data_IF_267741756451
#
_entry.id   IF_267741756451
#
_cell.length_a   1.000
_cell.length_b   1.000
_cell.length_c   1.000
_cell.angle_alpha   90.00
_cell.angle_beta   90.00
_cell.angle_gamma   90.00
#
_symmetry.space_group_name_H-M   'P 1'
#
loop_
_entity.id
_entity.type
_entity.pdbx_description
1 polymer ?
#
# COMPACT_ATOMS: atom_id res chain seq x y z
N UNK A 1 31.94 12.70 -26.18
CA UNK A 1 30.55 12.62 -26.97
C UNK A 1 29.52 13.09 -26.37
N UNK A 2 28.65 13.64 -26.79
CA UNK A 2 27.21 13.92 -26.59
C UNK A 2 26.67 13.39 -26.63
N UNK A 3 26.16 12.35 -25.98
CA UNK A 3 24.45 11.28 -26.09
C UNK A 3 23.45 12.15 -25.92
N UNK A 4 23.06 12.05 -27.48
CA UNK A 4 21.88 12.47 -27.86
C UNK A 4 21.00 11.98 -27.22
N UNK A 5 20.26 12.40 -26.00
CA UNK A 5 19.27 11.80 -25.18
C UNK A 5 18.11 11.96 -26.59
N UNK A 6 17.22 11.36 -26.79
CA UNK A 6 15.37 11.57 -27.63
C UNK A 6 14.45 10.78 -26.21
N UNK A 7 13.45 11.87 -26.37
CA UNK A 7 12.48 11.37 -25.33
C UNK A 7 11.61 10.45 -26.95
N UNK A 8 11.65 9.42 -25.91
CA UNK A 8 10.47 8.29 -27.15
C UNK A 8 9.11 7.94 -26.60
N UNK A 9 8.72 8.27 -25.12
CA UNK A 9 7.46 8.49 -24.70
C UNK A 9 7.41 8.93 -23.24
N UNK A 10 6.34 9.27 -22.78
CA UNK A 10 6.27 9.94 -21.60
C UNK A 10 5.10 9.98 -21.50
N UNK A 11 4.87 10.68 -19.82
CA UNK A 11 3.04 11.15 -19.58
C UNK A 11 3.29 12.18 -19.16
N UNK A 12 2.32 13.18 -18.87
CA UNK A 12 2.87 14.59 -17.99
C UNK A 12 2.37 14.32 -16.31
N UNK A 13 1.97 13.33 -16.03
CA UNK A 13 1.73 13.41 -15.11
C UNK A 13 1.94 12.01 -13.71
N UNK A 14 1.89 10.90 -14.52
CA UNK A 14 2.40 9.46 -14.57
C UNK A 14 3.99 9.19 -14.53
N UNK A 15 4.69 8.42 -13.48
CA UNK A 15 6.18 8.03 -14.55
C UNK A 15 5.37 6.35 -14.99
N UNK A 16 6.58 6.37 -16.32
CA UNK A 16 6.41 5.40 -16.91
C UNK A 16 7.38 4.17 -15.89
N UNK A 17 7.01 3.33 -15.75
CA UNK A 17 7.12 2.36 -14.89
C UNK A 17 7.34 0.82 -16.07
N UNK A 18 7.33 0.91 -17.17
CA UNK A 18 7.97 -0.47 -17.50
C UNK A 18 7.83 -0.31 -18.87
N UNK A 19 8.57 -0.58 -20.44
CA UNK A 19 8.24 -0.48 -21.52
C UNK A 19 8.88 -1.33 -22.28
N UNK A 20 7.88 -2.31 -23.51
CA UNK A 20 7.94 -3.61 -24.21
C UNK A 20 8.69 -2.93 -25.66
N UNK A 21 10.16 -3.68 -25.95
CA UNK A 21 10.67 -3.14 -27.50
C UNK A 21 11.37 -4.62 -28.46
N UNK A 22 10.95 -4.39 -29.22
CA UNK A 22 11.35 -5.42 -30.69
C UNK A 22 12.59 -5.91 -30.44
N UNK A 23 13.38 -6.53 -31.17
CA UNK A 23 14.85 -6.92 -31.63
C UNK A 23 15.83 -6.24 -32.13
N UNK A 24 15.01 -4.73 -32.41
CA UNK A 24 15.61 -3.36 -32.90
C UNK A 24 15.55 -2.23 -32.10
N UNK A 25 15.53 -2.97 -30.91
CA UNK A 25 15.20 -1.63 -29.92
C UNK A 25 14.19 -0.61 -30.04
N UNK A 26 13.04 -0.65 -31.26
CA UNK A 26 12.07 0.06 -31.28
C UNK A 26 11.03 -0.32 -30.10
N UNK A 27 10.05 0.68 -29.86
CA UNK A 27 9.42 0.57 -28.88
C UNK A 27 7.84 0.40 -29.11
N UNK A 28 7.35 -1.06 -28.74
CA UNK A 28 6.08 -1.67 -29.00
C UNK A 28 5.00 -1.21 -28.12
N UNK A 29 5.29 -0.50 -26.81
CA UNK A 29 4.66 -0.53 -25.94
C UNK A 29 5.00 0.50 -24.21
N UNK A 30 4.26 1.24 -23.60
CA UNK A 30 5.15 1.67 -22.64
C UNK A 30 3.87 1.26 -21.97
N UNK A 31 4.25 1.39 -20.10
CA UNK A 31 3.09 1.15 -19.03
C UNK A 31 3.22 2.60 -18.07
N UNK A 32 2.15 3.09 -17.52
CA UNK A 32 2.09 3.97 -16.42
C UNK A 32 0.69 3.75 -15.28
N UNK A 33 1.05 3.90 -14.34
CA UNK A 33 0.69 3.79 -12.66
C UNK A 33 -0.38 4.60 -12.65
N UNK A 34 -1.13 5.09 -13.30
CA UNK A 34 -2.15 6.83 -13.33
C UNK A 34 -3.52 6.01 -11.71
N UNK A 35 -4.34 6.09 -11.59
CA UNK A 35 -5.38 6.08 -10.67
C UNK A 35 -6.12 4.99 -11.21
N UNK A 36 -5.03 4.18 -12.52
CA UNK A 36 -5.90 2.83 -13.08
C UNK A 36 -4.31 2.39 -13.68
N UNK A 37 -3.91 1.17 -13.78
CA UNK A 37 -2.63 0.63 -14.73
C UNK A 37 -3.28 0.57 -16.11
N UNK A 38 -2.20 1.36 -16.96
CA UNK A 38 -2.33 1.89 -18.68
C UNK A 38 -1.38 1.30 -19.30
N UNK A 39 -1.86 0.86 -20.28
CA UNK A 39 -0.89 0.09 -21.68
C UNK A 39 -1.12 1.25 -22.11
N UNK A 40 0.00 1.52 -23.31
CA UNK A 40 -0.43 2.71 -24.51
C UNK A 40 0.54 1.91 -25.59
N UNK A 41 -0.36 1.13 -26.17
CA UNK A 41 0.29 0.32 -27.62
C UNK A 41 0.80 1.24 -28.72
N UNK A 42 1.88 1.25 -29.31
CA UNK A 42 2.92 1.87 -30.07
C UNK A 42 2.56 1.53 -31.89
N UNK A 43 2.71 0.34 -31.49
CA UNK A 43 2.76 -0.33 -32.82
C UNK A 43 1.20 -0.98 -33.23
N UNK A 44 0.62 -1.32 -34.72
CA UNK A 44 -0.52 -2.11 -34.50
C UNK A 44 -0.64 -3.83 -34.21
N UNK A 45 0.69 -4.66 -34.38
CA UNK A 45 0.37 -5.68 -32.97
C UNK A 45 0.37 -5.03 -32.33
N UNK A 46 0.55 -4.23 -30.86
CA UNK A 46 -0.25 -3.88 -29.79
C UNK A 46 -1.12 -3.68 -29.37
N UNK A 47 -1.49 -2.57 -30.86
CA UNK A 47 -2.56 -1.98 -30.83
C UNK A 47 -4.09 -3.44 -30.90
N UNK A 48 -3.26 -4.34 -31.70
CA UNK A 48 -4.77 -5.58 -31.51
C UNK A 48 -4.88 -6.15 -30.92
N UNK A 49 -3.54 -6.49 -29.80
CA UNK A 49 -3.52 -7.00 -28.27
C UNK A 49 -4.23 -6.00 -27.37
N UNK A 50 -4.05 -4.98 -27.67
CA UNK A 50 -5.03 -3.97 -26.59
C UNK A 50 -6.65 -4.36 -27.07
N UNK A 51 -7.26 -4.55 -28.64
CA UNK A 51 -8.31 -4.56 -28.57
C UNK A 51 -8.80 -6.06 -28.23
N UNK A 52 -7.75 -6.96 -28.26
CA UNK A 52 -8.23 -8.27 -28.06
C UNK A 52 -8.49 -8.50 -26.14
N UNK A 53 -7.36 -8.08 -25.69
CA UNK A 53 -7.74 -7.66 -24.27
C UNK A 53 -8.76 -7.02 -23.31
N UNK A 54 -9.46 -5.68 -24.20
CA UNK A 54 -10.72 -5.27 -23.55
C UNK A 54 -11.59 -5.50 -24.17
N UNK A 55 -12.41 -6.62 -25.45
CA UNK A 55 -13.17 -7.07 -25.79
C UNK A 55 -13.24 -8.61 -25.02
N UNK A 56 -12.62 -9.09 -24.24
CA UNK A 56 -12.25 -10.11 -23.27
C UNK A 56 -12.50 -9.88 -22.07
N UNK A 57 -11.79 -8.99 -21.20
CA UNK A 57 -11.43 -8.34 -19.92
C UNK A 57 -11.59 -7.28 -20.12
N UNK A 58 -12.97 -6.62 -19.66
CA UNK A 58 -12.98 -4.55 -19.82
C UNK A 58 -12.92 -4.41 -18.86
N UNK A 59 -13.29 -5.45 -17.56
CA UNK A 59 -13.01 -4.40 -16.42
C UNK A 59 -11.90 -5.01 -15.32
N UNK A 60 -11.00 -5.50 -15.95
CA UNK A 60 -9.22 -5.96 -15.71
C UNK A 60 -8.32 -5.35 -16.08
N UNK A 61 -7.61 -5.36 -15.40
CA UNK A 61 -6.06 -5.03 -16.23
C UNK A 61 -5.23 -6.27 -16.81
N UNK A 62 -4.79 -6.60 -18.23
CA UNK A 62 -4.10 -7.58 -18.48
C UNK A 62 -2.54 -7.27 -18.32
N UNK A 63 -1.76 -8.31 -18.24
CA UNK A 63 -0.86 -7.87 -18.27
C UNK A 63 0.24 -8.97 -19.05
N UNK A 64 0.86 -8.92 -20.07
CA UNK A 64 1.72 -10.28 -20.79
C UNK A 64 2.99 -10.72 -19.76
N UNK A 65 2.95 -11.76 -19.19
CA UNK A 65 3.98 -12.23 -18.56
C UNK A 65 5.04 -12.75 -19.39
N UNK A 66 4.91 -13.29 -20.62
CA UNK A 66 5.52 -13.77 -21.26
C UNK A 66 5.21 -14.58 -22.91
N UNK A 67 5.89 -14.41 -23.69
CA UNK A 67 5.26 -15.16 -25.19
C UNK A 67 6.46 -15.88 -25.55
N UNK A 68 5.96 -16.28 -26.73
CA UNK A 68 6.92 -17.32 -27.57
C UNK A 68 7.63 -16.40 -28.46
N UNK A 69 9.02 -17.23 -28.60
CA UNK A 69 10.21 -16.58 -29.40
C UNK A 69 9.26 -15.43 -30.83
N UNK A 70 8.45 -16.40 -31.70
CA UNK A 70 7.54 -16.00 -32.98
C UNK A 70 6.61 -15.08 -32.18
N UNK A 71 6.41 -14.99 -30.60
CA UNK A 71 5.55 -13.89 -30.54
C UNK A 71 4.01 -14.11 -31.01
N UNK A 72 3.31 -15.41 -31.37
CA UNK A 72 2.77 -16.19 -31.83
C UNK A 72 1.91 -16.76 -30.38
N UNK A 73 2.32 -16.89 -29.16
CA UNK A 73 1.47 -17.35 -28.22
C UNK A 73 2.28 -16.06 -26.94
N UNK A 74 1.37 -15.98 -26.37
CA UNK A 74 1.16 -15.27 -24.98
C UNK A 74 1.06 -16.10 -23.44
N UNK A 75 1.67 -15.73 -22.54
CA UNK A 75 0.79 -16.14 -21.31
C UNK A 75 0.55 -14.94 -20.78
N UNK A 76 -0.61 -14.69 -20.43
CA UNK A 76 -1.30 -13.30 -19.92
C UNK A 76 -1.56 -13.42 -18.50
N UNK A 77 -1.45 -12.42 -17.80
CA UNK A 77 -1.95 -12.69 -16.82
C UNK A 77 -3.17 -11.43 -16.37
N UNK A 78 -4.63 -11.99 -16.36
CA UNK A 78 -5.68 -10.76 -15.77
C UNK A 78 -5.57 -10.69 -14.60
N UNK A 79 -6.33 -9.67 -14.07
CA UNK A 79 -6.74 -9.32 -12.63
C UNK A 79 -7.38 -8.15 -12.59
N UNK A 80 -7.73 -7.74 -11.43
CA UNK A 80 -8.77 -6.36 -10.92
C UNK A 80 -9.10 -6.66 -9.24
N UNK A 81 -9.44 -5.67 -8.64
CA UNK A 81 -9.76 -6.06 -7.23
C UNK A 81 -10.85 -7.16 -6.95
N UNK A 82 -11.69 -7.20 -7.34
CA UNK A 82 -12.40 -8.79 -7.43
C UNK A 82 -12.05 -10.15 -8.03
N UNK A 83 -10.87 -10.27 -8.77
CA UNK A 83 -10.17 -10.80 -9.16
C UNK A 83 -8.43 -11.03 -8.79
N UNK A 84 -7.80 -11.49 -7.82
CA UNK A 84 -6.54 -11.67 -7.75
C UNK A 84 -5.54 -11.76 -8.58
N UNK A 85 -5.89 -12.83 -9.77
CA UNK A 85 -5.55 -12.71 -11.09
C UNK A 85 -5.68 -14.38 -11.41
N UNK A 86 -5.47 -14.39 -12.84
CA UNK A 86 -5.89 -15.97 -13.57
C UNK A 86 -4.70 -15.58 -14.85
N UNK A 87 -4.21 -16.78 -14.98
CA UNK A 87 -3.18 -17.03 -15.64
C UNK A 87 -4.04 -17.27 -17.20
N UNK A 88 -3.65 -16.98 -18.13
CA UNK A 88 -4.13 -17.41 -19.67
C UNK A 88 -3.28 -17.73 -20.87
N UNK A 89 -3.47 -18.70 -21.55
CA UNK A 89 -2.86 -18.65 -22.92
C UNK A 89 -3.63 -18.20 -24.30
N UNK A 90 -2.64 -17.35 -24.51
CA UNK A 90 -3.38 -16.58 -25.63
C UNK A 90 -2.97 -17.00 -26.78
N UNK A 91 -3.33 -17.17 -28.44
CA UNK A 91 -2.63 -17.52 -29.10
C UNK A 91 -3.44 -15.93 -30.49
N UNK A 92 -2.20 -15.64 -30.26
CA UNK A 92 -2.35 -14.25 -31.17
C UNK A 92 -2.72 -14.24 -32.96
N UNK A 93 -2.62 -15.54 -33.31
CA UNK A 93 -3.05 -15.74 -34.97
C UNK A 93 -4.49 -15.94 -34.80
N UNK A 94 -4.48 -16.42 -33.99
CA UNK A 94 -6.44 -17.09 -34.12
C UNK A 94 -7.11 -15.79 -32.52
N UNK A 95 -6.59 -15.30 -31.95
CA UNK A 95 -7.15 -14.64 -30.57
C UNK A 95 -7.78 -15.37 -29.95
N UNK A 96 -8.05 -16.98 -30.14
CA UNK A 96 -8.00 -17.92 -29.28
C UNK A 96 -7.22 -17.94 -27.47
N UNK A 97 -7.98 -17.51 -26.59
CA UNK A 97 -7.90 -17.46 -25.14
C UNK A 97 -8.34 -18.80 -24.46
N UNK A 98 -7.22 -19.24 -23.47
CA UNK A 98 -7.77 -20.40 -22.77
C UNK A 98 -7.17 -20.22 -21.34
N UNK A 99 -7.97 -20.36 -20.34
CA UNK A 99 -7.50 -20.71 -19.21
C UNK A 99 -6.70 -21.35 -18.70
N UNK A 100 -5.65 -21.14 -17.72
CA UNK A 100 -4.22 -21.75 -17.32
C UNK A 100 -3.71 -22.45 -16.27
N UNK A 101 -4.42 -21.78 -15.35
CA UNK A 101 -4.68 -21.23 -14.10
C UNK A 101 -5.11 -20.17 -12.85
N UNK A 102 -5.38 -20.42 -11.85
CA UNK A 102 -5.54 -19.14 -10.88
C UNK A 102 -4.73 -19.04 -9.77
N UNK A 103 -4.22 -17.48 -9.60
CA UNK A 103 -3.31 -17.14 -8.54
C UNK A 103 -3.63 -17.95 -7.22
N UNK A 104 -4.92 -18.13 -7.04
CA UNK A 104 -5.51 -18.15 -5.12
C UNK A 104 -6.99 -19.09 -5.80
N UNK A 105 -6.86 -20.66 -6.10
CA UNK A 105 -7.35 -21.63 -6.51
C UNK A 105 -8.78 -21.46 -5.19
N UNK A 106 -8.28 -21.04 -3.93
CA UNK A 106 -9.26 -21.57 -2.84
C UNK A 106 -10.03 -20.52 -2.64
N UNK A 107 -9.69 -18.92 -3.02
CA UNK A 107 -10.29 -18.02 -2.85
C UNK A 107 -11.85 -17.27 -3.21
N UNK A 108 -12.26 -17.35 -2.53
CA UNK A 108 -13.61 -17.08 -2.76
C UNK A 108 -13.90 -15.55 -3.36
N UNK A 109 -13.47 -15.31 -4.53
CA UNK A 109 -13.74 -14.00 -5.31
C UNK A 109 -14.89 -13.58 -5.44
N UNK A 110 -16.24 -14.36 -4.60
CA UNK A 110 -17.59 -13.20 -4.89
C UNK A 110 -17.49 -12.90 -3.34
N UNK A 111 -16.59 -12.64 -2.61
CA UNK A 111 -16.56 -11.59 -1.33
C UNK A 111 -15.85 -10.63 -1.62
N UNK A 112 -14.66 -10.44 -3.00
CA UNK A 112 -13.72 -9.15 -3.20
C UNK A 112 -15.03 -8.05 -2.90
N UNK A 113 -14.36 -7.09 -3.00
CA UNK A 113 -14.66 -5.79 -3.25
C UNK A 113 -14.40 -4.82 -4.02
N UNK A 114 -15.10 -4.11 -4.57
CA UNK A 114 -14.43 -2.95 -5.92
C UNK A 114 -13.07 -2.04 -5.03
N UNK A 115 -12.72 -1.46 -5.76
CA UNK A 115 -11.53 -0.87 -5.29
C UNK A 115 -11.66 0.68 -6.34
N UNK A 116 -11.68 1.64 -5.70
CA UNK A 116 -12.60 3.32 -6.32
C UNK A 116 -11.11 3.86 -6.43
N UNK A 117 -10.40 4.89 -7.18
CA UNK A 117 -9.62 5.78 -6.83
C UNK A 117 -10.09 7.05 -6.47
N UNK A 118 -9.55 7.57 -5.72
CA UNK A 118 -9.62 8.66 -4.81
C UNK A 118 -8.94 9.56 -4.90
N UNK A 119 -8.87 11.14 -4.36
CA UNK A 119 -8.30 11.93 -4.43
C UNK A 119 -8.64 12.89 -3.31
N UNK A 120 -7.83 13.55 -2.56
CA UNK A 120 -8.48 14.39 -2.02
C UNK A 120 -7.34 15.37 -1.43
N UNK A 121 -7.75 16.82 -1.05
CA UNK A 121 -6.99 17.95 -0.75
C UNK A 121 -6.33 17.76 0.66
N UNK A 122 -4.92 18.03 0.76
CA UNK A 122 -4.43 17.88 1.71
C UNK A 122 -4.35 19.30 2.33
N UNK A 123 -4.25 19.92 3.61
CA UNK A 123 -4.31 21.13 4.60
C UNK A 123 -3.39 22.25 3.19
N UNK A 124 -2.73 22.07 3.34
CA UNK A 124 -1.48 22.55 2.25
C UNK A 124 -1.95 22.99 0.93
N UNK A 125 -3.34 22.06 0.13
CA UNK A 125 -3.66 22.68 -0.85
C UNK A 125 -3.12 21.06 -1.82
N UNK A 126 -1.86 20.47 -1.36
CA UNK A 126 -1.71 19.40 -2.42
C UNK A 126 -2.52 18.19 -2.53
N UNK A 127 -3.07 17.63 -3.71
CA UNK A 127 -3.86 16.77 -3.99
C UNK A 127 -2.84 15.51 -3.29
N UNK A 128 -3.57 14.49 -2.72
CA UNK A 128 -3.15 13.46 -2.34
C UNK A 128 -4.16 12.54 -2.47
N UNK A 129 -3.19 11.19 -2.97
CA UNK A 129 -3.90 9.96 -3.90
C UNK A 129 -4.25 9.02 -3.30
N UNK A 130 -5.04 7.98 -3.74
CA UNK A 130 -5.56 6.94 -3.17
C UNK A 130 -6.04 5.90 -3.96
N UNK A 131 -6.78 4.62 -2.99
CA UNK A 131 -7.76 4.06 -3.09
C UNK A 131 -8.96 4.12 -2.15
N UNK A 132 -10.42 4.01 -2.36
CA UNK A 132 -10.90 3.24 -1.35
C UNK A 132 -11.56 1.94 -1.78
N UNK A 133 -12.20 1.27 -0.79
CA UNK A 133 -12.59 -0.35 -1.18
C UNK A 133 -13.33 -0.31 0.38
N UNK A 134 -14.88 -0.62 0.05
CA UNK A 134 -15.87 -0.57 0.69
C UNK A 134 -16.42 -2.32 1.04
N UNK A 135 -17.08 -2.67 1.74
CA UNK A 135 -17.63 -4.15 1.78
C UNK A 135 -18.60 -4.44 1.06
N UNK A 136 -18.48 -5.41 0.18
CA UNK A 136 -19.09 -5.58 -0.97
C UNK A 136 -20.56 -6.15 -0.45
N UNK A 137 -21.61 -5.04 -1.88
CA UNK A 137 -23.02 -4.57 -1.10
C UNK A 137 -23.44 -3.75 0.07
N UNK A 138 -22.41 -3.21 0.20
CA UNK A 138 -22.62 -2.26 1.17
C UNK A 138 -22.36 -0.93 0.30
N UNK A 139 -23.21 0.40 1.20
CA UNK A 139 -23.10 1.27 0.31
C UNK A 139 -21.30 1.93 1.24
N UNK A 140 -20.98 1.74 2.33
CA UNK A 140 -19.95 1.92 3.22
C UNK A 140 -20.60 2.95 3.26
N UNK A 141 -21.62 3.90 4.14
CA UNK A 141 -22.37 5.09 4.68
C UNK A 141 -21.73 4.78 6.40
N UNK A 142 -21.03 5.25 7.06
CA UNK A 142 -21.05 5.38 8.62
C UNK A 142 -20.43 4.16 8.70
N UNK A 143 -19.61 3.56 8.45
CA UNK A 143 -19.24 1.95 8.98
C UNK A 143 -17.95 1.99 9.21
N UNK A 144 -17.11 1.40 10.23
CA UNK A 144 -16.03 1.08 10.54
C UNK A 144 -15.37 0.74 9.57
N UNK A 145 -14.43 2.13 10.03
CA UNK A 145 -12.90 2.40 8.59
C UNK A 145 -11.23 2.20 9.10
N UNK A 146 -10.54 1.68 8.32
CA UNK A 146 -9.62 1.29 8.60
C UNK A 146 -8.68 2.16 7.87
N UNK A 147 -8.15 3.36 7.66
CA UNK A 147 -6.71 3.97 7.28
C UNK A 147 -5.45 3.16 7.05
N UNK A 148 -5.16 2.38 6.00
CA UNK A 148 -4.44 1.64 5.84
C UNK A 148 -2.70 2.85 4.96
N UNK A 149 -2.05 2.66 5.41
CA UNK A 149 -0.68 3.14 5.30
C UNK A 149 0.59 2.30 4.62
N UNK A 150 0.86 2.59 3.73
CA UNK A 150 1.93 2.16 3.13
C UNK A 150 3.16 1.57 3.88
N UNK A 151 3.82 0.56 3.58
CA UNK A 151 5.14 0.10 4.35
C UNK A 151 6.47 0.76 4.35
N UNK A 152 6.78 1.87 3.13
CA UNK A 152 7.59 2.69 3.13
C UNK A 152 7.29 4.14 2.84
N UNK A 153 8.45 5.18 3.11
CA UNK A 153 8.01 5.81 2.55
C UNK A 153 7.74 6.85 1.43
N UNK A 154 8.09 5.90 0.39
CA UNK A 154 8.00 6.46 -1.13
C UNK A 154 7.08 5.39 -1.85
N UNK A 155 6.56 4.68 -0.94
CA UNK A 155 5.69 3.04 -1.57
C UNK A 155 4.57 3.15 -2.10
N UNK A 156 3.99 2.69 -2.97
CA UNK A 156 2.56 3.30 -3.47
C UNK A 156 1.31 1.98 -3.22
N UNK A 157 0.38 2.08 -2.93
CA UNK A 157 -0.93 1.17 -3.31
C UNK A 157 -1.04 2.02 -4.64
N UNK A 158 -1.31 0.38 -5.62
CA UNK A 158 -1.88 0.48 -6.96
C UNK A 158 -3.47 -0.11 -6.73
N UNK A 159 -4.13 0.47 -8.06
CA UNK A 159 -5.55 -0.15 -8.44
C UNK A 159 -5.30 -1.67 -8.45
N UNK A 160 -5.93 -2.06 -7.94
CA UNK A 160 -6.05 -4.17 -8.05
C UNK A 160 -6.42 -4.91 -6.82
N UNK A 161 -6.59 -5.95 -6.56
CA UNK A 161 -6.68 -6.99 -5.33
C UNK A 161 -5.01 -6.81 -4.29
N UNK A 162 -5.80 -5.83 -3.09
CA UNK A 162 -4.60 -6.18 -2.26
C UNK A 162 -4.82 -6.79 -0.70
N UNK A 163 -4.24 -7.96 -0.43
CA UNK A 163 -4.64 -8.67 0.78
C UNK A 163 -4.98 -8.15 1.68
N UNK A 164 -4.40 -6.68 2.36
CA UNK A 164 -4.89 -6.35 3.26
C UNK A 164 -6.34 -5.67 3.12
N UNK A 165 -6.80 -4.64 2.55
CA UNK A 165 -7.37 -4.43 1.85
C UNK A 165 -9.01 -5.67 2.01
N UNK A 166 -8.50 -6.51 1.17
CA UNK A 166 -9.57 -7.46 0.94
C UNK A 166 -9.72 -8.40 2.22
N UNK A 167 -8.69 -8.67 2.86
CA UNK A 167 -8.97 -9.25 4.43
C UNK A 167 -10.18 -8.34 5.38
N UNK A 168 -9.58 -7.11 5.49
CA UNK A 168 -10.67 -6.00 5.68
C UNK A 168 -12.05 -5.86 5.12
N UNK A 169 -11.91 -5.46 4.36
CA UNK A 169 -13.72 -5.25 3.50
C UNK A 169 -14.24 -6.54 3.78
N UNK A 170 -13.83 -7.89 3.66
CA UNK A 170 -14.80 -8.81 4.26
C UNK A 170 -14.79 -8.94 5.72
N UNK A 171 -14.36 -8.49 6.51
CA UNK A 171 -15.02 -8.39 7.97
C UNK A 171 -15.85 -7.09 8.11
N UNK A 172 -16.33 -6.24 6.94
CA UNK A 172 -17.16 -5.18 7.29
C UNK A 172 -16.66 -3.76 7.45
N UNK A 173 -15.33 -3.48 7.21
CA UNK A 173 -14.69 -2.40 7.39
C UNK A 173 -14.37 -1.91 5.87
N UNK A 174 -14.45 -0.30 5.76
CA UNK A 174 -14.03 0.30 4.90
C UNK A 174 -12.41 0.44 5.08
N UNK A 175 -12.07 0.88 3.77
CA UNK A 175 -10.53 0.78 3.76
C UNK A 175 -10.34 2.25 2.71
N UNK A 176 -9.50 2.87 3.47
CA UNK A 176 -8.83 3.64 2.78
C UNK A 176 -7.23 3.91 2.73
N UNK A 177 -6.68 3.46 1.54
CA UNK A 177 -5.50 3.41 0.97
C UNK A 177 -4.84 4.64 0.57
N UNK A 178 -3.85 5.24 1.50
CA UNK A 178 -3.53 6.25 1.20
C UNK A 178 -2.06 6.15 0.40
N UNK A 179 -1.46 7.06 -0.95
CA UNK A 179 -0.64 7.85 -0.71
C UNK A 179 -0.14 9.09 -0.76
N UNK A 180 0.24 9.03 0.20
CA UNK A 180 0.82 10.56 0.89
C UNK A 180 1.96 10.98 -0.21
N UNK A 181 2.29 11.85 0.05
CA UNK A 181 3.17 12.71 -0.67
C UNK A 181 4.26 12.12 -0.81
N UNK A 182 5.55 12.48 -1.75
CA UNK A 182 6.34 11.19 -2.02
C UNK A 182 6.24 10.25 -2.23
N UNK A 183 5.01 10.05 -2.55
CA UNK A 183 4.65 8.32 -2.94
C UNK A 183 5.12 8.59 -4.56
N UNK A 184 5.58 7.53 -5.09
CA UNK A 184 5.86 7.20 -6.65
C UNK A 184 5.50 7.07 -7.70
N UNK A 185 5.67 7.07 -8.79
CA UNK A 185 4.21 7.18 -9.84
C UNK A 185 3.10 8.13 -10.11
N UNK A 186 4.13 9.85 -9.43
CA UNK A 186 2.74 10.79 -9.35
C UNK A 186 3.55 11.78 -9.94
N UNK A 187 4.75 11.42 -10.52
CA UNK A 187 5.91 12.67 -11.51
C UNK A 187 6.70 13.26 -10.28
N UNK A 188 7.71 13.67 -11.00
CA UNK A 188 8.96 14.56 -9.80
C UNK A 188 8.61 15.04 -8.78
N UNK A 189 7.47 16.32 -8.79
CA UNK A 189 7.37 17.10 -7.89
C UNK A 189 6.67 16.71 -6.86
N UNK A 190 5.67 15.32 -7.16
CA UNK A 190 5.11 14.81 -5.91
C UNK A 190 5.91 14.13 -5.07
N UNK A 191 6.68 13.37 -5.71
CA UNK A 191 8.21 12.63 -5.10
C UNK A 191 8.97 13.71 -4.15
N UNK A 192 9.47 14.52 -5.18
CA UNK A 192 10.29 15.66 -4.14
C UNK A 192 9.67 16.21 -2.55
N UNK A 193 8.22 16.47 -2.82
CA UNK A 193 7.66 16.99 -1.47
C UNK A 193 7.97 16.11 -0.08
N UNK A 194 8.62 14.56 -0.76
CA UNK A 194 8.75 13.90 0.87
C UNK A 194 9.99 14.94 0.94
N UNK A 195 10.50 15.31 0.89
CA UNK A 195 11.70 16.03 1.27
C UNK A 195 12.02 16.62 2.40
N UNK A 196 12.34 16.20 3.41
CA UNK A 196 12.59 16.65 5.17
C UNK A 196 10.29 16.56 5.81
N UNK A 197 10.00 15.48 4.96
CA UNK A 197 8.45 16.26 5.69
C UNK A 197 7.95 14.45 5.80
N UNK A 198 8.59 13.54 6.17
CA UNK A 198 8.46 12.42 6.64
C UNK A 198 7.46 12.07 8.50
N UNK A 199 8.06 12.94 9.03
CA UNK A 199 7.64 13.49 10.07
C UNK A 199 6.24 14.91 10.57
N UNK A 200 6.29 15.41 9.20
CA UNK A 200 5.49 16.39 9.21
C UNK A 200 4.10 16.51 8.29
N UNK A 201 4.51 16.92 6.90
CA UNK A 201 3.56 17.34 6.51
C UNK A 201 2.57 15.42 5.85
N UNK A 202 3.78 14.92 5.59
CA UNK A 202 3.22 13.61 5.39
C UNK A 202 2.51 12.64 6.04
N UNK A 203 2.62 13.44 7.71
CA UNK A 203 1.77 12.32 8.91
C UNK A 203 0.27 13.67 8.31
N UNK A 204 0.46 14.83 8.07
CA UNK A 204 -0.74 15.56 8.08
C UNK A 204 -1.39 14.90 6.53
N UNK A 205 -0.98 14.39 5.26
CA UNK A 205 -1.72 14.55 4.21
C UNK A 205 -2.57 12.36 4.89
N UNK A 206 -2.12 11.94 5.75
CA UNK A 206 -2.91 10.86 6.10
C UNK A 206 -3.65 11.50 7.07
N UNK A 207 -3.82 11.83 7.74
CA UNK A 207 -4.76 12.32 8.61
C UNK A 207 -5.76 13.01 8.33
N UNK A 208 -5.93 13.60 6.99
CA UNK A 208 -6.48 14.73 6.26
C UNK A 208 -7.14 13.87 5.22
N UNK A 209 -6.51 12.55 5.14
CA UNK A 209 -7.28 11.44 4.34
C UNK A 209 -8.38 10.82 5.56
N UNK A 210 -7.97 10.60 6.40
CA UNK A 210 -8.80 10.35 7.76
C UNK A 210 -10.29 11.24 7.77
N UNK A 211 -9.79 12.12 7.70
CA UNK A 211 -10.74 13.53 8.17
C UNK A 211 -11.49 13.55 6.28
N UNK A 212 -11.24 13.31 5.47
CA UNK A 212 -12.07 13.01 4.12
C UNK A 212 -12.85 12.22 3.93
N UNK A 213 -12.52 10.96 5.02
CA UNK A 213 -13.92 9.75 5.29
C UNK A 213 -14.96 10.24 5.65
N UNK A 214 -14.76 11.25 6.79
CA UNK A 214 -16.06 11.70 7.52
C UNK A 214 -16.24 12.38 6.97
N UNK A 215 -15.89 13.86 6.07
CA UNK A 215 -16.41 14.30 5.27
C UNK A 215 -17.06 13.90 4.16
N UNK A 216 -16.75 12.52 3.50
CA UNK A 216 -17.91 12.12 2.64
C UNK A 216 -18.95 11.06 3.54
N UNK A 217 -19.06 11.02 4.60
CA UNK A 217 -19.81 10.18 5.14
C UNK A 217 -19.77 8.45 5.17
N UNK A 218 -18.60 8.14 4.81
CA UNK A 218 -18.00 7.07 4.68
C UNK A 218 -17.93 6.45 5.98
N UNK A 219 -17.11 7.26 7.09
CA UNK A 219 -16.55 6.79 8.21
C UNK A 219 -17.43 7.17 9.99
N UNK A 220 -17.28 6.30 10.37
CA UNK A 220 -18.39 6.62 11.74
C UNK A 220 -17.07 7.01 12.46
N UNK A 221 -17.24 8.44 13.16
CA UNK A 221 -16.41 8.78 14.10
C UNK A 221 -16.14 8.25 15.36
N UNK A 222 -16.99 7.32 15.50
CA UNK A 222 -16.83 6.96 16.59
C UNK A 222 -15.69 4.88 16.05
N UNK A 223 -15.61 4.87 15.03
CA UNK A 223 -14.99 3.71 14.65
C UNK A 223 -14.04 3.70 13.32
N UNK A 224 -13.19 5.12 13.86
CA UNK A 224 -12.11 4.73 12.74
C UNK A 224 -10.66 4.13 13.48
N UNK A 225 -10.01 3.31 12.88
CA UNK A 225 -8.58 2.89 13.09
C UNK A 225 -7.28 2.89 11.86
N UNK A 226 -6.32 3.43 11.91
CA UNK A 226 -4.96 3.36 11.53
C UNK A 226 -4.46 1.90 11.43
N UNK A 227 -3.75 1.50 10.37
CA UNK A 227 -3.03 0.81 10.72
C UNK A 227 -1.81 1.04 9.15
N UNK A 228 -0.79 0.46 9.99
CA UNK A 228 0.68 -0.10 8.92
C UNK A 228 1.61 -0.66 9.78
N UNK A 229 2.42 -1.69 8.57
CA UNK A 229 3.90 -2.45 8.74
C UNK A 229 5.21 -1.38 8.58
N UNK A 230 6.19 -1.64 9.44
CA UNK A 230 7.52 -0.72 9.16
C UNK A 230 7.43 0.44 8.91
N UNK A 231 7.47 1.24 7.64
CA UNK A 231 7.24 3.05 7.87
C UNK A 231 5.65 2.77 8.37
N UNK A 232 4.44 2.47 7.27
CA UNK A 232 3.24 2.19 8.35
C UNK A 232 3.30 2.19 9.37
N UNK A 233 3.76 1.49 10.26
CA UNK A 233 3.78 1.22 11.47
C UNK A 233 3.94 2.38 12.14
N UNK A 234 5.26 2.88 11.56
CA UNK A 234 5.77 4.71 11.96
C UNK A 234 4.64 5.15 11.92
N UNK A 235 4.00 5.95 10.77
CA UNK A 235 3.19 6.49 9.96
C UNK A 235 1.87 6.55 11.11
N UNK A 236 1.56 5.36 11.24
CA UNK A 236 0.11 4.83 12.42
C UNK A 236 0.27 4.88 13.80
N UNK A 237 1.45 5.17 14.42
CA UNK A 237 2.06 5.92 15.96
C UNK A 237 1.91 7.41 15.56
N UNK A 238 2.80 8.03 14.37
CA UNK A 238 2.79 9.30 14.65
C UNK A 238 1.84 10.69 14.35
N UNK A 239 0.65 9.37 13.29
CA UNK A 239 -0.56 10.23 13.00
C UNK A 239 -1.51 10.44 14.43
N UNK A 240 -1.37 9.04 15.46
CA UNK A 240 -1.76 9.32 16.50
C UNK A 240 -1.43 10.62 17.60
N UNK A 241 -0.39 10.52 17.44
CA UNK A 241 0.33 11.24 18.49
C UNK A 241 0.28 13.15 18.15
N UNK A 242 0.06 12.91 16.79
CA UNK A 242 -0.40 14.45 16.17
C UNK A 242 -1.52 14.65 15.94
N UNK A 243 -2.54 13.56 16.22
CA UNK A 243 -3.95 14.17 16.36
C UNK A 243 -4.57 13.46 17.84
N UNK A 244 -3.92 13.49 19.13
CA UNK A 244 -4.75 12.23 19.66
C UNK A 244 -5.91 12.62 20.08
N UNK A 245 -6.70 11.32 20.33
CA UNK A 245 -7.88 10.80 20.43
C UNK A 245 -8.47 10.34 19.17
N UNK A 246 -8.00 10.87 17.72
CA UNK A 246 -9.01 11.06 16.78
C UNK A 246 -9.09 9.73 16.54
N UNK A 247 -8.51 8.78 16.54
CA UNK A 247 -8.37 6.85 16.24
C UNK A 247 -9.06 6.64 17.51
N UNK A 248 -9.97 5.67 16.84
CA UNK A 248 -10.79 5.06 18.33
C UNK A 248 -9.47 4.01 18.52
N UNK A 249 -8.51 3.52 17.57
CA UNK A 249 -6.88 2.23 17.54
C UNK A 249 -6.17 2.64 16.84
N UNK A 250 -5.24 2.27 17.20
CA UNK A 250 -4.07 2.25 15.93
C UNK A 250 -3.13 0.43 16.26
N UNK A 251 -2.91 0.26 14.88
CA UNK A 251 -1.99 -1.10 14.59
C UNK A 251 -1.02 -0.56 14.28
N UNK A 252 -0.12 -1.01 15.19
CA UNK A 252 1.49 -0.87 14.12
C UNK A 252 2.14 -1.58 14.04
N UNK A 253 2.42 -2.03 12.98
CA UNK A 253 3.70 -3.71 12.73
C UNK A 253 4.85 -3.34 12.47
N UNK A 254 5.15 -3.89 13.58
CA UNK A 254 7.33 -3.80 13.54
C UNK A 254 7.42 -2.05 13.01
N UNK A 255 7.07 -1.07 13.66
CA UNK A 255 7.34 0.36 13.22
C UNK A 255 8.87 0.76 13.55
N UNK A 256 8.98 1.79 12.48
CA UNK A 256 10.46 2.75 13.16
C UNK A 256 9.98 3.34 14.14
N UNK A 257 10.85 3.14 15.08
CA UNK A 257 10.31 4.11 16.49
C UNK A 257 11.14 5.10 16.75
N UNK A 258 12.42 4.82 16.62
CA UNK A 258 13.52 5.86 16.59
C UNK A 258 14.58 6.27 15.88
N UNK A 259 14.42 7.76 15.03
CA UNK A 259 15.05 8.43 14.34
C UNK A 259 16.47 8.83 14.45
N UNK A 260 16.79 9.05 15.85
CA UNK A 260 18.31 9.69 16.07
C UNK A 260 19.49 8.19 15.98
N UNK A 261 18.54 6.87 16.25
CA UNK A 261 19.34 5.64 15.44
C UNK A 261 19.15 5.67 14.40
N UNK A 262 17.62 5.44 13.68
CA UNK A 262 17.91 4.95 11.83
C UNK A 262 18.77 5.83 11.08
N UNK A 263 19.11 7.43 11.50
CA UNK A 263 19.79 7.75 10.37
C UNK A 263 21.36 7.84 10.62
N UNK A 264 21.41 7.54 11.78
CA UNK A 264 22.87 6.75 11.59
C UNK A 264 23.19 5.16 11.30
N UNK A 265 22.35 4.51 11.22
CA UNK A 265 22.73 3.15 10.52
C UNK A 265 22.37 3.15 9.32
N UNK A 266 21.27 4.23 8.58
CA UNK A 266 20.31 4.33 7.25
C UNK A 266 20.80 5.97 6.30
N UNK A 267 21.52 5.85 5.84
CA UNK A 267 21.84 6.64 5.14
C UNK A 267 20.78 7.43 4.05
N UNK A 268 19.81 8.10 4.03
CA UNK A 268 19.03 8.18 3.41
C UNK A 268 18.65 9.86 3.22
N UNK A 269 18.24 10.31 1.75
CA UNK A 269 18.07 11.91 1.59
C UNK A 269 17.01 12.25 1.75
N UNK A 270 15.76 11.56 2.15
CA UNK A 270 14.55 12.05 2.75
C UNK A 270 13.96 12.52 4.07
N UNK A 271 14.84 12.16 4.76
CA UNK A 271 15.37 12.54 5.84
C UNK A 271 15.85 13.38 6.68
N UNK A 272 17.34 13.73 6.31
CA UNK A 272 18.51 13.84 6.67
C UNK A 272 18.66 15.39 6.48
N UNK A 273 18.37 16.57 6.88
CA UNK A 273 18.18 17.69 7.01
C UNK A 273 18.97 18.33 8.07
N UNK A 274 19.47 19.48 7.94
CA UNK A 274 19.92 20.34 9.04
C UNK A 274 18.32 21.40 9.57
N UNK A 275 18.03 21.08 10.72
CA UNK A 275 16.63 21.71 11.44
C UNK A 275 15.50 20.47 12.01
N UNK A 276 15.99 19.44 11.03
CA UNK A 276 14.76 18.22 11.68
C UNK A 276 14.97 17.68 13.03
N UNK A 277 13.90 18.01 13.60
CA UNK A 277 14.07 17.12 15.11
C UNK A 277 13.93 15.83 15.03
N UNK A 278 14.98 14.90 15.09
CA UNK A 278 14.87 13.39 14.69
C UNK A 278 14.00 13.31 16.28
N UNK A 279 14.27 13.69 17.30
CA UNK A 279 13.51 13.46 18.54
C UNK A 279 12.22 13.77 18.81
N UNK A 280 11.67 14.41 18.52
CA UNK A 280 10.32 14.70 18.05
C UNK A 280 9.51 13.78 16.94
N UNK A 281 10.40 13.56 16.03
CA UNK A 281 9.70 12.46 15.20
C UNK A 281 9.92 11.26 15.21
N UNK A 282 10.33 10.90 16.06
CA UNK A 282 10.73 9.36 17.10
C UNK A 282 9.46 9.20 18.51
N UNK A 283 8.57 8.17 17.64
CA UNK A 283 7.76 7.42 18.78
C UNK A 283 8.59 7.39 20.14
N UNK A 284 9.50 6.72 19.98
CA UNK A 284 10.47 6.32 21.07
C UNK A 284 10.50 7.39 21.94
N UNK A 285 10.66 8.48 22.09
CA UNK A 285 10.57 9.78 23.01
C UNK A 285 9.30 10.72 23.29
N UNK A 286 8.11 10.42 22.36
CA UNK A 286 6.71 10.71 22.86
C UNK A 286 6.19 9.27 23.41
N UNK A 287 6.10 8.46 24.18
CA UNK A 287 5.36 7.44 24.75
C UNK A 287 4.29 8.01 25.15
N UNK A 288 4.50 9.02 25.91
CA UNK A 288 3.17 9.75 27.19
C UNK A 288 2.33 10.03 26.21
N UNK A 289 2.33 10.80 24.94
CA UNK A 289 1.56 11.30 24.12
C UNK A 289 0.43 10.07 23.35
N UNK A 290 0.64 8.99 23.36
CA UNK A 290 -0.43 8.09 23.10
C UNK A 290 -1.96 8.24 23.71
N UNK A 291 -3.06 7.67 23.21
CA UNK A 291 -3.76 8.38 24.20
C UNK A 291 -5.14 7.21 23.32
N UNK A 292 -4.90 6.06 22.27
CA UNK A 292 -5.77 5.29 22.03
C UNK A 292 -5.29 3.78 21.91
N UNK A 293 -6.25 2.93 22.19
CA UNK A 293 -6.05 1.29 22.48
C UNK A 293 -5.03 1.22 21.25
N UNK A 294 -3.64 0.21 21.14
CA UNK A 294 -2.73 -0.04 20.60
C UNK A 294 -2.17 -0.97 20.45
N UNK A 295 -2.32 -1.88 19.30
CA UNK A 295 -1.89 -3.57 19.12
C UNK A 295 -0.50 -2.80 18.16
N UNK A 296 0.23 -3.40 19.08
CA UNK A 296 2.00 -3.58 19.19
C UNK A 296 2.24 -4.97 18.74
N UNK A 297 2.45 -5.08 17.14
CA UNK A 297 2.88 -6.71 16.87
C UNK A 297 4.06 -6.74 15.95
N UNK A 298 4.66 -7.93 16.89
CA UNK A 298 6.04 -8.26 16.14
C UNK A 298 5.67 -9.36 15.29
N UNK A 299 6.86 -9.38 14.79
CA UNK A 299 6.73 -10.21 13.28
C UNK A 299 8.37 -10.60 13.08
N UNK A 300 8.68 -11.90 12.49
CA UNK A 300 9.98 -12.38 12.19
C UNK A 300 10.89 -11.82 11.06
N UNK A 301 12.11 -11.64 11.36
CA UNK A 301 13.14 -10.59 10.54
C UNK A 301 12.66 -11.18 8.96
N UNK A 302 12.34 -12.39 8.61
CA UNK A 302 12.38 -12.93 7.26
C UNK A 302 11.45 -13.60 6.97
N UNK A 303 10.25 -13.66 7.41
CA UNK A 303 8.57 -13.50 7.58
C UNK A 303 8.17 -13.07 6.25
N UNK A 304 7.15 -13.75 5.56
CA UNK A 304 7.12 -13.30 4.38
C UNK A 304 5.71 -12.30 4.87
N UNK A 305 6.10 -11.26 4.61
CA UNK A 305 4.84 -9.94 4.59
C UNK A 305 3.94 -9.80 3.52
N UNK A 306 3.10 -10.10 4.03
CA UNK A 306 1.61 -10.46 3.05
C UNK A 306 1.42 -9.90 1.43
N UNK A 307 2.19 -9.06 1.38
CA UNK A 307 2.41 -8.49 0.37
C UNK A 307 3.40 -9.40 -0.60
N UNK A 308 3.19 -10.40 -0.95
CA UNK A 308 3.83 -11.40 -1.68
C UNK A 308 5.13 -11.06 -2.23
N UNK A 309 6.37 -11.58 -2.01
CA UNK A 309 7.77 -11.36 -2.12
C UNK A 309 8.10 -9.59 -1.79
N UNK A 310 8.62 -9.34 -0.63
CA UNK A 310 9.73 -8.51 -0.26
C UNK A 310 11.11 -9.53 0.45
N UNK A 311 12.12 -9.71 -0.64
CA UNK A 311 13.37 -10.07 -0.36
C UNK A 311 13.70 -9.67 1.17
N UNK A 312 14.03 -10.73 1.53
CA UNK A 312 15.16 -10.61 2.83
C UNK A 312 16.49 -9.39 2.67
N UNK A 313 15.70 -8.01 3.28
CA UNK A 313 16.73 -7.63 3.90
C UNK A 313 16.73 -6.53 5.06
N UNK A 314 16.46 -7.70 6.71
CA UNK A 314 16.58 -7.88 7.43
C UNK A 314 17.51 -6.96 8.26
N UNK A 315 17.54 -5.94 7.93
CA UNK A 315 18.78 -4.91 8.89
C UNK A 315 17.90 -3.62 8.77
N UNK A 316 16.50 -3.31 8.22
CA UNK A 316 15.36 -2.09 9.05
C UNK A 316 15.62 -2.27 10.43
N UNK A 317 15.54 -3.20 11.31
CA UNK A 317 14.96 -3.38 12.91
C UNK A 317 15.82 -3.89 13.46
N UNK A 318 16.75 -2.70 14.50
CA UNK A 318 17.01 -2.72 15.70
C UNK A 318 16.25 -3.29 16.55
N UNK A 319 16.29 -4.78 17.04
CA UNK A 319 15.38 -5.49 17.64
C UNK A 319 15.46 -5.52 19.27
N UNK A 320 16.79 -4.26 19.67
CA UNK A 320 16.99 -4.02 20.99
C UNK A 320 16.00 -2.20 20.97
N UNK A 321 16.12 -1.91 20.41
CA UNK A 321 15.52 -0.62 20.19
C UNK A 321 13.69 -1.09 19.94
N UNK A 322 13.25 -2.15 19.55
CA UNK A 322 12.05 -2.40 19.69
C UNK A 322 11.67 -3.32 20.99
N UNK A 323 12.73 -3.66 21.71
CA UNK A 323 12.01 -4.17 23.31
C UNK A 323 12.25 -2.83 24.06
N UNK A 324 13.51 -1.98 23.88
CA UNK A 324 13.44 -1.09 24.83
C UNK A 324 12.12 -0.08 24.64
N UNK A 325 11.61 -0.02 23.39
CA UNK A 325 10.41 1.31 23.23
C UNK A 325 9.36 0.58 23.74
N UNK A 326 9.17 -0.99 23.62
CA UNK A 326 7.96 -1.63 24.56
C UNK A 326 7.78 -1.55 26.15
N UNK A 327 9.09 -1.67 26.51
CA UNK A 327 9.65 -1.54 28.06
C UNK A 327 8.58 -0.08 28.44
N UNK A 328 9.74 0.83 27.58
CA UNK A 328 8.77 2.24 28.08
C UNK A 328 7.67 3.07 27.52
N UNK A 329 6.84 2.04 26.18
CA UNK A 329 5.56 2.10 26.44
C UNK A 329 4.45 1.60 27.40
N UNK A 330 5.18 0.67 27.65
CA UNK A 330 4.32 -0.07 28.88
C UNK A 330 4.33 0.39 30.18
N UNK A 331 5.36 1.41 30.32
CA UNK A 331 5.60 2.10 31.59
C UNK A 331 4.71 3.29 31.78
N UNK A 332 4.62 3.91 30.65
CA UNK A 332 3.78 5.72 30.29
C UNK A 332 2.79 5.16 29.63
N UNK A 333 2.05 4.00 29.27
CA UNK A 333 1.00 4.09 28.57
C UNK A 333 0.21 2.56 28.60
N UNK A 334 -0.80 2.22 29.19
CA UNK A 334 -1.34 0.70 29.68
C UNK A 334 -1.93 -0.09 28.19
N UNK A 335 -2.67 0.89 27.61
CA UNK A 335 -3.57 0.33 26.66
C UNK A 335 -2.82 -0.12 25.86
N UNK A 336 -1.55 -0.67 25.72
CA UNK A 336 -0.59 -1.69 24.87
C UNK A 336 -1.03 -3.17 24.44
N UNK A 337 -1.64 -4.10 23.45
CA UNK A 337 -1.99 -5.10 23.49
C UNK A 337 -0.04 -5.24 22.28
N UNK A 338 0.62 -6.02 23.50
CA UNK A 338 1.69 -6.83 22.58
C UNK A 338 1.41 -8.02 21.97
N UNK A 339 2.12 -8.26 20.80
CA UNK A 339 2.06 -9.47 20.29
C UNK A 339 3.36 -9.99 19.63
N UNK A 340 3.75 -11.05 20.28
CA UNK A 340 5.38 -11.70 18.91
C UNK A 340 4.98 -12.68 18.62
N UNK A 341 5.20 -13.04 17.23
CA UNK A 341 4.86 -13.97 16.54
C UNK A 341 6.24 -14.43 16.30
N UNK A 342 7.83 -13.79 16.40
CA UNK A 342 8.99 -14.66 15.80
C UNK A 342 8.87 -16.19 15.69
N UNK A 343 8.96 -16.97 16.23
CA UNK A 343 9.12 -18.36 16.69
C UNK A 343 7.52 -19.37 16.35
N UNK A 344 6.60 -18.66 15.49
CA UNK A 344 5.19 -19.38 14.80
C UNK A 344 5.26 -20.02 13.68
N UNK A 345 6.10 -20.33 12.98
CA UNK A 345 6.39 -20.97 12.11
C UNK A 345 5.23 -20.80 10.69
N UNK A 346 5.01 -21.87 10.00
CA UNK A 346 4.24 -21.87 9.15
C UNK A 346 2.42 -21.00 9.51
N UNK A 347 2.09 -21.29 10.34
CA UNK A 347 0.84 -21.24 11.51
C UNK A 347 1.05 -19.09 11.87
N UNK A 348 1.86 -18.88 11.40
CA UNK A 348 2.22 -17.50 11.69
C UNK A 348 1.59 -16.54 10.79
N UNK A 349 1.40 -16.79 9.72
CA UNK A 349 0.10 -16.36 8.51
C UNK A 349 -1.30 -15.93 8.88
N UNK A 350 -2.18 -17.35 9.65
CA UNK A 350 -3.15 -16.88 10.30
C UNK A 350 -3.17 -16.25 11.23
N UNK A 351 -2.49 -16.94 12.19
CA UNK A 351 -2.58 -16.12 13.32
C UNK A 351 -2.40 -14.52 13.65
N UNK A 352 -1.28 -14.17 12.77
CA UNK A 352 -1.79 -12.41 12.44
C UNK A 352 -2.71 -12.04 12.38
N UNK A 353 -3.28 -12.53 11.36
CA UNK A 353 -4.74 -12.12 10.80
C UNK A 353 -5.57 -11.70 11.72
N UNK A 354 -5.81 -13.31 12.78
CA UNK A 354 -6.42 -13.45 13.98
C UNK A 354 -6.05 -12.81 14.74
N UNK A 355 -5.20 -12.06 15.21
CA UNK A 355 -4.35 -11.13 16.38
C UNK A 355 -4.98 -9.77 15.92
N UNK A 356 -5.48 -8.92 14.12
CA UNK A 356 -5.56 -7.86 14.14
C UNK A 356 -6.96 -7.82 14.07
N UNK A 357 -7.56 -9.34 13.39
CA UNK A 357 -9.44 -9.20 13.38
C UNK A 357 -9.67 -9.16 14.84
N UNK A 358 -9.69 -9.77 15.80
CA UNK A 358 -9.84 -9.82 17.44
C UNK A 358 -9.52 -8.53 17.80
N UNK A 359 -8.79 -7.76 17.48
CA UNK A 359 -8.28 -6.17 18.23
C UNK A 359 -9.24 -4.98 17.46
N UNK A 360 -9.48 -5.53 16.01
CA UNK A 360 -10.01 -4.50 15.57
C UNK A 360 -11.78 -4.77 15.82
N UNK A 361 -12.21 -5.97 15.71
CA UNK A 361 -13.44 -6.39 16.55
C UNK A 361 -13.93 -5.88 17.87
N UNK A 362 -12.37 -6.23 19.02
CA UNK A 362 -12.79 -5.23 20.20
C UNK A 362 -12.87 -3.72 20.24
N UNK A 363 -12.57 -3.26 19.32
CA UNK A 363 -12.29 -1.94 19.24
C UNK A 363 -13.35 -1.13 18.53
N UNK A 364 -13.72 -1.68 17.41
CA UNK A 364 -14.90 -1.10 15.84
C UNK A 364 -15.90 -1.77 16.19
N UNK A 365 -16.18 -2.93 16.24
CA UNK A 365 -17.23 -3.73 16.16
C UNK A 365 -17.77 -3.56 17.60
N UNK A 366 -19.06 -3.18 17.89
CA UNK A 366 -19.77 -2.84 19.28
C UNK A 366 -20.04 -4.52 19.96
N UNK A 367 -19.63 -4.85 21.23
CA UNK A 367 -19.94 -6.34 21.63
C UNK A 367 -21.62 -6.50 21.08
#
# INVERSE_FOLDING_TARGET
ENRKIRKIAGNDKFDIIDADFDENYQLEAYYYNGDYPKRIAVTDKMKRLDNIFESNFPDAFVRIQNHSKDKNKYIIRVSSPTDPGSYYLLDFSTGKIIMIGYIFRSLDVEKLSPVKAVTYPARDGLQIHGYLSVPKGSSGENMPTIILVNSDITSRFYWGFNTWAGFLNTRGYNVLQINQRGTFGYGNDYTMAVFFEVGGAMINDINDGADWMFDQGYADPNKICIMGDNFGGYFALQANINKPSFYNCTVSINPIVNFVNYVKIRKTNYIEKRGVDFKAMSPYFRTDDYKTPLLYLRTPKSGYTLEFLIPKTTARYDYYLYEKFLKKLKKSYANVDYIDLRDQGEKYTVKFFQEIENFLAKHLKEP
#
